data_IF_028180358241
#
_entry.id   IF_028180358241
#
_cell.length_a   1.000
_cell.length_b   1.000
_cell.length_c   1.000
_cell.angle_alpha   90.00
_cell.angle_beta   90.00
_cell.angle_gamma   90.00
#
_symmetry.space_group_name_H-M   'P 1'
#
loop_
_entity.id
_entity.type
_entity.pdbx_description
1 polymer ?
#
# COMPACT_ATOMS: atom_id res chain seq x y z
N UNK A 1 -6.45 -25.56 -12.77
CA UNK A 1 -6.94 -24.52 -13.75
C UNK A 1 -6.79 -23.10 -13.59
N UNK A 2 -6.99 -23.17 -12.19
CA UNK A 2 -7.07 -21.50 -11.83
C UNK A 2 -5.51 -21.06 -11.68
N UNK A 3 -4.75 -21.48 -12.25
CA UNK A 3 -2.86 -21.21 -12.12
C UNK A 3 -2.58 -21.04 -13.32
N UNK A 4 -2.55 -21.33 -13.75
CA UNK A 4 -2.73 -21.82 -15.43
C UNK A 4 -3.31 -20.27 -16.51
N UNK A 5 -4.70 -19.81 -16.11
CA UNK A 5 -5.28 -18.38 -16.19
C UNK A 5 -4.14 -17.26 -15.81
N UNK A 6 -4.48 -17.52 -14.19
CA UNK A 6 -3.67 -16.78 -13.56
C UNK A 6 -2.53 -16.01 -14.39
N UNK A 7 -1.43 -17.20 -14.79
CA UNK A 7 -0.35 -17.05 -15.71
C UNK A 7 -0.28 -16.78 -16.96
N UNK A 8 -1.62 -16.77 -17.53
CA UNK A 8 -2.22 -16.45 -18.68
C UNK A 8 -2.15 -14.94 -18.58
N UNK A 9 -3.12 -14.63 -17.77
CA UNK A 9 -3.38 -13.37 -17.73
C UNK A 9 -2.47 -12.45 -17.15
N UNK A 10 -1.28 -12.44 -16.53
CA UNK A 10 -0.42 -11.43 -16.17
C UNK A 10 0.59 -11.61 -17.32
N UNK A 11 1.30 -12.43 -17.95
CA UNK A 11 1.67 -12.54 -19.75
C UNK A 11 1.26 -11.70 -20.54
N UNK A 12 -0.06 -11.25 -20.83
CA UNK A 12 -0.84 -11.08 -21.23
C UNK A 12 -0.84 -9.56 -20.66
N UNK A 13 -1.03 -9.03 -19.68
CA UNK A 13 -1.06 -8.21 -19.18
C UNK A 13 0.19 -7.27 -19.02
N UNK A 14 1.42 -8.09 -19.20
CA UNK A 14 3.13 -7.55 -19.38
C UNK A 14 3.12 -6.97 -20.68
N UNK A 15 3.10 -8.10 -21.34
CA UNK A 15 2.87 -7.55 -22.77
C UNK A 15 2.13 -6.54 -23.26
N UNK A 16 0.77 -6.19 -22.63
CA UNK A 16 0.18 -5.25 -23.28
C UNK A 16 1.09 -4.01 -22.72
N UNK A 17 1.50 -3.99 -21.27
CA UNK A 17 1.87 -2.38 -21.02
C UNK A 17 3.15 -2.55 -21.72
N UNK A 18 4.26 -3.83 -22.30
CA UNK A 18 5.59 -2.98 -23.31
C UNK A 18 5.11 -2.48 -24.12
N UNK A 19 3.50 -3.16 -25.36
CA UNK A 19 3.13 -2.55 -26.12
C UNK A 19 2.56 -1.24 -25.76
N UNK A 20 2.27 -0.54 -24.52
CA UNK A 20 1.71 0.88 -24.28
C UNK A 20 2.83 1.93 -24.28
N UNK A 21 4.30 1.15 -23.71
CA UNK A 21 5.58 2.12 -23.63
C UNK A 21 6.13 2.04 -24.97
N UNK A 22 5.92 1.27 -26.00
CA UNK A 22 6.14 1.31 -27.36
C UNK A 22 5.51 2.41 -28.06
N UNK A 23 4.16 2.24 -27.30
CA UNK A 23 3.33 3.41 -28.73
C UNK A 23 3.82 4.70 -27.59
N UNK A 24 3.95 5.02 -26.19
CA UNK A 24 4.49 6.10 -25.80
C UNK A 24 5.65 6.84 -26.01
N UNK A 25 6.69 5.82 -27.02
CA UNK A 25 8.01 6.21 -27.23
C UNK A 25 7.72 6.67 -28.50
N UNK A 26 6.64 6.05 -29.52
CA UNK A 26 6.09 6.47 -30.74
C UNK A 26 5.52 7.60 -30.95
N UNK A 27 4.55 7.84 -29.93
CA UNK A 27 4.09 8.94 -30.15
C UNK A 27 4.69 10.62 -29.37
N UNK A 28 5.24 10.05 -28.53
CA UNK A 28 6.24 11.06 -28.10
C UNK A 28 7.40 11.62 -28.99
N UNK A 29 8.15 10.66 -29.84
CA UNK A 29 9.00 11.04 -31.10
C UNK A 29 8.31 11.66 -32.06
N UNK A 30 6.88 11.17 -32.73
CA UNK A 30 6.09 12.22 -33.41
C UNK A 30 5.97 13.62 -33.09
N UNK A 31 5.59 13.14 -31.67
CA UNK A 31 5.37 14.93 -31.14
C UNK A 31 6.33 15.76 -31.29
N UNK A 32 7.68 15.38 -30.53
CA UNK A 32 9.22 15.85 -30.45
C UNK A 32 9.35 16.53 -31.65
N UNK A 33 9.06 15.84 -32.51
CA UNK A 33 9.43 16.28 -34.46
C UNK A 33 8.68 16.90 -35.29
N UNK A 34 7.43 17.17 -34.29
CA UNK A 34 5.97 17.81 -35.45
C UNK A 34 6.68 19.56 -35.47
N UNK A 35 6.44 19.26 -36.79
CA UNK A 35 6.66 20.72 -37.56
C UNK A 35 5.71 22.23 -36.58
N UNK A 36 4.51 21.62 -36.33
CA UNK A 36 3.91 22.95 -35.52
C UNK A 36 4.34 22.82 -34.51
N UNK A 37 5.22 22.66 -33.82
CA UNK A 37 5.60 23.27 -32.42
C UNK A 37 7.52 22.60 -32.18
N UNK A 38 7.38 24.00 -31.67
CA UNK A 38 9.30 23.72 -32.02
C UNK A 38 9.49 24.32 -30.46
N UNK A 39 8.62 24.04 -29.20
CA UNK A 39 8.94 24.39 -27.57
C UNK A 39 10.06 23.61 -26.81
N UNK A 40 9.30 21.79 -27.54
CA UNK A 40 10.21 20.98 -26.92
C UNK A 40 11.78 20.79 -27.25
N UNK A 41 11.68 21.08 -28.57
CA UNK A 41 12.97 21.10 -29.22
C UNK A 41 14.07 22.38 -29.01
N UNK A 42 13.64 23.37 -28.17
CA UNK A 42 13.98 24.19 -27.86
C UNK A 42 14.36 24.45 -26.29
N UNK A 43 13.23 23.94 -25.70
CA UNK A 43 14.13 23.23 -23.92
C UNK A 43 15.04 22.24 -23.84
N UNK A 44 14.85 20.91 -25.11
CA UNK A 44 15.66 20.41 -25.63
C UNK A 44 16.04 19.85 -26.36
N UNK A 45 17.26 20.28 -26.73
CA UNK A 45 17.79 20.35 -28.23
C UNK A 45 17.75 18.90 -28.67
N UNK A 46 18.35 17.73 -27.91
CA UNK A 46 18.40 16.31 -28.18
C UNK A 46 16.77 15.80 -27.80
N UNK A 47 16.72 14.76 -28.99
CA UNK A 47 15.61 13.89 -28.12
C UNK A 47 15.59 13.18 -26.90
N UNK A 48 16.73 12.38 -26.66
CA UNK A 48 17.65 11.62 -25.45
C UNK A 48 17.41 12.06 -24.01
N UNK A 49 17.68 13.88 -24.16
CA UNK A 49 17.46 14.79 -23.36
C UNK A 49 15.89 14.95 -22.79
N UNK A 50 14.99 15.38 -23.60
CA UNK A 50 13.66 14.99 -23.80
C UNK A 50 13.28 14.02 -22.71
N UNK A 51 13.43 12.49 -23.58
CA UNK A 51 13.54 11.46 -22.86
C UNK A 51 13.58 11.43 -21.46
N UNK A 52 14.78 11.79 -21.35
CA UNK A 52 15.43 11.78 -19.71
C UNK A 52 14.17 13.13 -19.41
N UNK A 53 14.34 13.67 -19.33
CA UNK A 53 13.44 14.88 -18.69
C UNK A 53 12.40 14.29 -18.15
N UNK A 54 11.55 13.95 -19.42
CA UNK A 54 10.29 12.98 -19.29
C UNK A 54 10.37 11.97 -18.41
N UNK A 55 11.10 11.54 -18.02
CA UNK A 55 11.61 10.36 -17.30
C UNK A 55 11.68 10.87 -15.97
N UNK A 56 12.30 11.61 -15.84
CA UNK A 56 13.00 12.86 -14.30
C UNK A 56 11.26 13.00 -13.36
N UNK A 57 10.49 13.84 -14.57
CA UNK A 57 8.81 13.91 -14.24
C UNK A 57 8.33 13.02 -13.81
N UNK A 58 8.32 11.76 -14.52
CA UNK A 58 7.67 10.67 -13.81
C UNK A 58 7.85 10.09 -12.82
N UNK A 59 9.26 9.73 -12.83
CA UNK A 59 10.07 9.31 -11.57
C UNK A 59 9.56 10.23 -10.25
N UNK A 60 9.79 11.34 -10.63
CA UNK A 60 8.79 12.12 -9.64
C UNK A 60 8.06 12.22 -8.94
N UNK A 61 6.74 11.92 -9.93
CA UNK A 61 5.34 11.66 -9.64
C UNK A 61 5.46 10.35 -9.24
N UNK A 62 5.73 9.24 -9.95
CA UNK A 62 5.73 7.97 -8.96
C UNK A 62 6.62 8.12 -7.42
N UNK A 63 7.94 8.37 -7.31
CA UNK A 63 8.19 9.21 -5.65
C UNK A 63 7.10 9.46 -4.56
N UNK A 64 6.71 10.81 -5.08
CA UNK A 64 5.32 11.35 -4.91
C UNK A 64 4.27 10.66 -3.94
N UNK A 65 3.67 9.70 -5.28
CA UNK A 65 2.76 8.40 -5.20
C UNK A 65 3.32 7.56 -3.87
N UNK A 66 4.44 6.94 -3.95
CA UNK A 66 4.97 6.16 -3.36
C UNK A 66 5.10 6.63 -2.05
N UNK A 67 5.43 7.88 -1.67
CA UNK A 67 5.97 8.28 -0.25
C UNK A 67 4.75 9.21 0.38
N UNK A 68 3.49 9.28 -0.19
CA UNK A 68 2.56 10.28 0.40
C UNK A 68 1.63 9.39 0.05
N UNK A 69 0.94 8.95 -1.41
CA UNK A 69 -0.25 9.03 -1.72
C UNK A 69 -0.22 7.03 -0.89
N UNK A 70 0.38 6.31 -1.43
CA UNK A 70 0.30 5.20 -1.30
C UNK A 70 0.27 5.31 0.55
N UNK A 71 1.00 5.58 1.59
CA UNK A 71 0.76 5.03 3.05
C UNK A 71 -0.03 5.77 3.61
N UNK A 72 -0.66 7.08 2.78
CA UNK A 72 -2.27 7.63 3.58
C UNK A 72 -3.35 6.57 3.05
N UNK A 73 -3.14 6.25 1.59
CA UNK A 73 -4.22 4.75 0.98
C UNK A 73 -4.21 3.84 1.95
N UNK A 74 -3.21 3.26 2.65
CA UNK A 74 -3.15 2.41 3.10
C UNK A 74 -3.40 2.19 4.33
N UNK A 75 -3.58 3.76 5.02
CA UNK A 75 -3.72 3.98 6.40
C UNK A 75 -5.39 4.16 6.54
N UNK A 76 -5.65 5.28 5.76
CA UNK A 76 -7.22 5.45 5.28
C UNK A 76 -7.69 3.87 5.03
N UNK A 77 -7.41 2.91 4.94
CA UNK A 77 -8.12 1.78 4.27
C UNK A 77 -8.62 0.70 5.90
N UNK A 78 -7.04 1.03 6.36
CA UNK A 78 -6.91 0.37 7.73
C UNK A 78 -8.11 0.65 8.67
N UNK A 79 -8.04 2.06 8.48
CA UNK A 79 -9.35 2.97 9.76
C UNK A 79 -10.18 2.62 9.41
N UNK A 80 -10.79 2.34 7.65
CA UNK A 80 -12.23 1.68 7.66
C UNK A 80 -12.58 0.69 7.98
N UNK A 81 -11.69 -0.11 7.50
CA UNK A 81 -11.22 -1.48 8.10
C UNK A 81 -11.68 -1.95 9.70
N UNK A 82 -11.09 -1.01 10.64
CA UNK A 82 -11.34 -0.83 11.62
C UNK A 82 -13.13 -0.55 12.15
N UNK A 83 -13.69 0.51 11.61
CA UNK A 83 -14.79 1.33 11.64
C UNK A 83 -15.79 0.57 11.38
N UNK A 84 -15.40 0.01 9.90
CA UNK A 84 -16.37 -1.21 9.79
C UNK A 84 -16.19 -2.90 10.64
N UNK A 85 -16.04 -3.31 11.42
CA UNK A 85 -15.62 -4.00 11.88
C UNK A 85 -15.31 -5.63 11.17
N UNK A 86 -14.19 -5.00 10.09
CA UNK A 86 -13.71 -6.38 9.28
C UNK A 86 -12.11 -5.75 9.39
N UNK A 87 -11.79 -5.44 10.68
CA UNK A 87 -9.91 -5.62 11.02
C UNK A 87 -9.92 -6.40 11.71
N UNK A 88 -9.92 -7.84 11.40
CA UNK A 88 -9.30 -9.07 12.06
C UNK A 88 -8.49 -9.07 13.37
N UNK A 89 -7.56 -8.17 13.45
CA UNK A 89 -6.36 -7.72 13.74
C UNK A 89 -6.77 -7.12 15.30
N UNK A 90 -7.60 -6.27 14.76
CA UNK A 90 -8.08 -5.15 15.88
C UNK A 90 -9.22 -5.87 16.49
N UNK A 91 -9.70 -7.04 16.18
CA UNK A 91 -11.21 -7.91 17.25
C UNK A 91 -9.92 -8.66 17.68
N UNK A 92 -8.95 -9.02 17.61
CA UNK A 92 -8.28 -9.87 18.08
C UNK A 92 -7.49 -9.28 19.51
N UNK A 93 -7.24 -8.24 19.25
CA UNK A 93 -6.82 -7.28 20.17
C UNK A 93 -7.64 -6.92 21.39
N UNK A 94 -9.09 -6.55 21.17
CA UNK A 94 -9.93 -6.42 21.67
C UNK A 94 -10.20 -7.50 23.04
N UNK A 95 -10.17 -8.54 22.20
CA UNK A 95 -11.10 -9.97 22.72
C UNK A 95 -9.33 -10.14 24.00
N UNK A 96 -7.87 -10.06 23.30
CA UNK A 96 -6.93 -10.58 24.33
C UNK A 96 -7.10 -9.20 25.17
N UNK A 97 -7.64 -7.97 25.37
CA UNK A 97 -7.77 -7.62 26.30
C UNK A 97 -8.81 -7.45 27.02
N UNK A 98 -10.09 -8.42 26.63
CA UNK A 98 -10.95 -8.98 27.76
C UNK A 98 -10.04 -10.11 28.39
N UNK A 99 -9.40 -11.10 27.95
CA UNK A 99 -9.07 -12.30 29.08
C UNK A 99 -8.23 -11.82 29.77
N UNK A 100 -7.15 -10.67 29.61
CA UNK A 100 -6.63 -10.51 30.25
C UNK A 100 -7.20 -9.66 31.73
N UNK A 101 -8.29 -8.77 31.64
CA UNK A 101 -9.10 -8.43 32.59
C UNK A 101 -9.60 -9.33 33.23
N UNK A 102 -10.20 -10.82 32.89
CA UNK A 102 -10.94 -11.48 33.42
C UNK A 102 -9.66 -12.36 34.41
N UNK A 103 -8.82 -12.38 33.79
CA UNK A 103 -7.43 -13.19 34.27
C UNK A 103 -6.63 -12.09 35.82
N UNK A 104 -6.64 -11.17 35.63
CA UNK A 104 -6.47 -10.10 36.18
C UNK A 104 -7.45 -10.67 37.79
N UNK A 105 -8.92 -10.18 37.73
CA UNK A 105 -10.27 -10.48 38.26
C UNK A 105 -9.98 -11.91 39.01
N UNK A 106 -9.32 -12.46 38.47
CA UNK A 106 -9.30 -14.13 38.73
C UNK A 106 -9.18 -14.26 39.55
N UNK A 107 -7.13 -13.62 39.51
CA UNK A 107 -6.22 -13.35 40.20
C UNK A 107 -6.34 -12.81 41.88
N UNK A 108 -7.03 -11.64 41.83
CA UNK A 108 -7.26 -10.57 42.31
C UNK A 108 -8.51 -11.67 43.75
N UNK A 109 -9.32 -12.24 43.09
CA UNK A 109 -10.66 -12.95 43.62
C UNK A 109 -9.32 -14.37 44.49
N UNK A 110 -8.57 -15.20 44.00
CA UNK A 110 -8.10 -15.90 44.18
C UNK A 110 -6.98 -15.41 45.57
N UNK A 111 -5.79 -14.53 45.20
CA UNK A 111 -5.62 -13.92 46.41
C UNK A 111 -6.42 -13.29 48.07
N UNK A 112 -7.59 -12.74 47.55
CA UNK A 112 -8.00 -12.79 48.63
C UNK A 112 -9.03 -13.89 49.56
N UNK A 113 -9.05 -14.55 48.34
CA UNK A 113 -9.75 -16.45 49.07
C UNK A 113 -8.47 -16.70 49.47
N UNK A 114 -6.93 -16.91 49.45
CA UNK A 114 -5.82 -17.03 50.31
C UNK A 114 -5.89 -16.29 51.75
N UNK A 115 -5.74 -15.28 51.32
CA UNK A 115 -4.91 -14.20 52.24
C UNK A 115 -6.61 -14.31 53.80
N UNK A 116 -8.24 -14.50 53.40
CA UNK A 116 -8.99 -15.54 54.16
C UNK A 116 -8.66 -16.43 54.95
N UNK A 117 -8.43 -17.92 53.73
CA UNK A 117 -8.05 -18.35 54.70
C UNK A 117 -6.61 -18.77 55.46
N UNK A 118 -5.62 -17.94 55.39
CA UNK A 118 -4.49 -18.40 55.74
C UNK A 118 -4.53 -17.25 57.18
N UNK A 119 -6.10 -16.17 57.44
CA UNK A 119 -6.57 -15.78 58.91
C UNK A 119 -6.82 -16.69 59.48
N UNK A 120 -7.97 -17.45 59.11
CA UNK A 120 -8.69 -18.59 59.76
C UNK A 120 -7.88 -20.03 60.19
N UNK A 121 -6.59 -19.72 59.95
CA UNK A 121 -5.44 -21.12 60.64
C UNK A 121 -4.88 -20.73 61.87
N UNK A 122 -5.00 -18.75 62.34
CA UNK A 122 -4.31 -18.51 63.33
C UNK A 122 -5.48 -18.53 64.31
#
# INVERSE_FOLDING_TARGET
MSTQLGGLLIIVGETMFLFSILNFLMITRLQYYSSGDNFFRLLFPNYLLFLFGLSAVAFIGMWLTYVYIFPSKQKFSQEQAIKDDRSPMYNTLLEMQKDLREMRSTVESLSERVDMMAEERK
#
